data_IF_292013170653
#
_entry.id   IF_292013170653
#
_cell.length_a   1.000
_cell.length_b   1.000
_cell.length_c   1.000
_cell.angle_alpha   90.00
_cell.angle_beta   90.00
_cell.angle_gamma   90.00
#
_symmetry.space_group_name_H-M   'P 1'
#
loop_
_entity.id
_entity.type
_entity.pdbx_description
1 polymer ?
#
# COMPACT_ATOMS: atom_id res chain seq x y z
N UNK A 1 -16.54 -11.10 -51.82
CA UNK A 1 -17.48 -11.69 -50.44
C UNK A 1 -16.71 -11.66 -49.50
N UNK A 2 -15.54 -12.40 -49.44
CA UNK A 2 -14.58 -12.53 -48.08
C UNK A 2 -14.37 -11.24 -47.74
N UNK A 3 -14.24 -10.16 -47.79
CA UNK A 3 -13.66 -8.87 -47.39
C UNK A 3 -15.42 -8.27 -46.34
N UNK A 4 -16.04 -8.57 -47.01
CA UNK A 4 -17.91 -8.21 -46.49
C UNK A 4 -18.52 -9.20 -45.52
N UNK A 5 -17.55 -10.80 -45.47
CA UNK A 5 -17.71 -11.48 -44.10
C UNK A 5 -17.26 -11.19 -43.20
N UNK A 6 -15.90 -11.10 -43.14
CA UNK A 6 -14.55 -10.29 -42.19
C UNK A 6 -15.24 -9.35 -41.64
N UNK A 7 -15.62 -8.31 -42.51
CA UNK A 7 -16.30 -6.70 -41.41
C UNK A 7 -17.53 -7.31 -40.76
N UNK A 8 -18.54 -7.95 -41.51
CA UNK A 8 -19.61 -8.38 -40.65
C UNK A 8 -19.41 -9.26 -39.42
N UNK A 9 -18.64 -10.05 -39.37
CA UNK A 9 -18.44 -10.74 -38.05
C UNK A 9 -17.63 -9.83 -37.23
N UNK A 10 -16.61 -8.87 -37.61
CA UNK A 10 -16.10 -7.98 -36.72
C UNK A 10 -17.28 -7.03 -36.02
N UNK A 11 -17.87 -6.61 -36.87
CA UNK A 11 -19.18 -5.74 -36.33
C UNK A 11 -19.80 -6.59 -35.01
N UNK A 12 -19.88 -7.71 -35.60
CA UNK A 12 -21.12 -9.16 -34.55
C UNK A 12 -19.97 -8.77 -33.04
N UNK A 13 -18.82 -9.02 -33.60
CA UNK A 13 -17.82 -9.55 -32.32
C UNK A 13 -18.04 -8.65 -31.55
N UNK A 14 -17.68 -6.87 -31.59
CA UNK A 14 -18.02 -5.94 -30.99
C UNK A 14 -18.95 -5.62 -30.55
N UNK A 15 -20.49 -5.84 -30.95
CA UNK A 15 -21.76 -6.15 -30.39
C UNK A 15 -21.52 -6.84 -29.47
N UNK A 16 -21.74 -8.73 -29.18
CA UNK A 16 -21.65 -9.08 -28.27
C UNK A 16 -20.84 -9.12 -27.07
N UNK A 17 -19.37 -8.14 -27.27
CA UNK A 17 -18.42 -7.81 -26.65
C UNK A 17 -19.39 -6.50 -25.75
N UNK A 18 -19.82 -6.15 -26.25
CA UNK A 18 -20.17 -4.81 -25.99
C UNK A 18 -21.60 -4.89 -24.96
N UNK A 19 -22.41 -5.80 -25.33
CA UNK A 19 -23.65 -6.33 -24.74
C UNK A 19 -23.38 -7.31 -23.39
N UNK A 20 -22.13 -8.08 -23.50
CA UNK A 20 -21.98 -9.03 -22.50
C UNK A 20 -21.12 -7.94 -21.47
N UNK A 21 -20.65 -6.93 -21.68
CA UNK A 21 -19.54 -5.89 -20.96
C UNK A 21 -20.75 -5.10 -20.45
N UNK A 22 -21.74 -4.87 -20.58
CA UNK A 22 -22.98 -3.99 -20.85
C UNK A 22 -23.70 -4.32 -20.04
N UNK A 23 -23.76 -6.33 -19.78
CA UNK A 23 -24.26 -7.10 -19.01
C UNK A 23 -24.09 -7.08 -17.64
N UNK A 24 -22.40 -7.47 -17.41
CA UNK A 24 -20.96 -8.00 -16.44
C UNK A 24 -21.20 -6.67 -15.46
N UNK A 25 -21.31 -5.12 -16.28
CA UNK A 25 -21.14 -4.18 -15.54
C UNK A 25 -22.40 -4.27 -14.03
N UNK A 26 -23.13 -3.69 -14.63
CA UNK A 26 -24.50 -4.10 -13.68
C UNK A 26 -24.29 -5.46 -12.39
N UNK A 27 -24.18 -6.41 -13.03
CA UNK A 27 -23.91 -7.53 -11.82
C UNK A 27 -23.20 -7.67 -10.95
N UNK A 28 -21.48 -7.35 -12.23
CA UNK A 28 -20.88 -6.69 -10.58
C UNK A 28 -20.88 -5.94 -9.52
N UNK A 29 -21.51 -4.45 -10.29
CA UNK A 29 -22.19 -3.24 -9.31
C UNK A 29 -23.13 -3.80 -7.95
N UNK A 30 -24.30 -4.64 -8.20
CA UNK A 30 -24.87 -5.60 -7.24
C UNK A 30 -24.51 -6.24 -6.89
N UNK A 31 -23.51 -7.24 -7.20
CA UNK A 31 -22.62 -8.16 -6.13
C UNK A 31 -21.39 -7.52 -5.35
N UNK A 32 -20.92 -6.15 -5.41
CA UNK A 32 -20.15 -5.35 -5.00
C UNK A 32 -21.07 -4.60 -3.48
N UNK A 33 -21.94 -3.77 -4.25
CA UNK A 33 -22.73 -3.20 -3.07
C UNK A 33 -23.32 -4.48 -2.31
N UNK A 34 -24.15 -5.81 -2.75
CA UNK A 34 -24.03 -6.82 -1.49
C UNK A 34 -23.04 -7.37 -0.43
N UNK A 35 -21.86 -7.10 -1.28
CA UNK A 35 -20.93 -7.61 -0.33
C UNK A 35 -20.31 -6.59 0.62
N UNK A 36 -20.37 -5.45 0.17
CA UNK A 36 -20.06 -4.05 1.03
C UNK A 36 -21.29 -4.19 2.27
N UNK A 37 -22.61 -4.10 1.90
CA UNK A 37 -23.80 -4.53 3.07
C UNK A 37 -23.38 -4.94 4.07
N UNK A 38 -22.80 -6.67 3.09
CA UNK A 38 -22.59 -7.63 4.34
C UNK A 38 -21.65 -7.30 5.20
N UNK A 39 -20.30 -7.11 4.82
CA UNK A 39 -19.41 -6.59 5.26
C UNK A 39 -19.52 -5.74 6.97
N UNK A 40 -20.29 -4.62 6.27
CA UNK A 40 -20.89 -3.53 7.07
C UNK A 40 -22.15 -4.13 8.36
N UNK A 41 -22.37 -4.87 8.16
CA UNK A 41 -23.50 -5.85 8.56
C UNK A 41 -23.59 -6.64 9.74
N UNK A 42 -22.10 -7.36 9.27
CA UNK A 42 -21.39 -8.45 10.09
C UNK A 42 -20.24 -8.13 9.65
N UNK A 43 -19.30 -7.81 10.90
CA UNK A 43 -18.02 -7.12 10.44
C UNK A 43 -17.18 -8.50 11.51
N UNK A 44 -17.66 -8.92 12.16
CA UNK A 44 -17.30 -10.43 12.89
C UNK A 44 -16.67 -11.44 12.34
N UNK A 45 -18.14 -11.87 11.71
CA UNK A 45 -18.77 -13.49 10.91
C UNK A 45 -17.66 -13.47 9.48
N UNK A 46 -19.11 -13.04 8.48
CA UNK A 46 -18.18 -13.14 7.03
C UNK A 46 -17.82 -11.99 6.62
N UNK A 47 -18.07 -11.31 7.12
CA UNK A 47 -17.67 -9.88 6.75
C UNK A 47 -15.85 -9.91 7.13
N UNK A 48 -15.40 -10.60 7.95
CA UNK A 48 -13.87 -10.77 8.90
C UNK A 48 -13.36 -11.16 7.55
N UNK A 49 -13.84 -12.60 7.44
CA UNK A 49 -13.52 -13.40 6.88
C UNK A 49 -13.22 -13.64 5.23
N UNK A 50 -13.91 -12.23 4.70
CA UNK A 50 -13.85 -11.74 3.13
C UNK A 50 -12.52 -10.85 3.55
N UNK A 51 -12.67 -10.05 4.22
CA UNK A 51 -11.63 -8.78 4.36
C UNK A 51 -9.89 -9.98 5.04
N UNK A 52 -9.65 -10.79 4.97
CA UNK A 52 -8.86 -11.41 5.12
C UNK A 52 -8.39 -12.67 4.34
N UNK A 53 -9.33 -12.85 3.27
CA UNK A 53 -8.91 -13.57 2.15
C UNK A 53 -8.12 -12.84 1.33
N UNK A 54 -7.05 -13.46 0.89
CA UNK A 54 -5.66 -13.56 -0.06
C UNK A 54 -5.58 -12.66 -1.05
N UNK A 55 -6.48 -13.14 -2.01
CA UNK A 55 -7.09 -12.63 -3.48
C UNK A 55 -7.56 -11.06 -3.54
N UNK A 56 -7.71 -10.38 -2.25
CA UNK A 56 -7.79 -8.85 -2.60
C UNK A 56 -6.54 -8.41 -2.37
N UNK A 57 -5.57 -8.81 -1.95
CA UNK A 57 -4.30 -7.70 -1.29
C UNK A 57 -3.79 -7.75 -2.79
N UNK A 58 -4.06 -8.21 -4.12
CA UNK A 58 -3.17 -7.96 -5.23
C UNK A 58 -4.25 -6.28 -5.35
N UNK A 59 -4.76 -5.97 -5.03
CA UNK A 59 -5.90 -4.56 -5.63
C UNK A 59 -5.23 -3.55 -4.78
N UNK A 60 -4.54 -2.44 -5.38
CA UNK A 60 -3.86 -1.53 -4.57
C UNK A 60 -4.69 -0.98 -3.62
N UNK A 61 -4.01 -0.39 -2.27
CA UNK A 61 -5.19 0.16 -1.32
C UNK A 61 -6.11 -0.78 -0.60
N UNK A 62 -6.77 -2.19 -0.60
CA UNK A 62 -7.87 -2.98 -0.16
C UNK A 62 -6.62 -3.52 0.96
N UNK A 63 -5.69 -3.82 1.02
CA UNK A 63 -4.87 -3.97 2.38
C UNK A 63 -4.70 -2.95 3.36
N UNK A 64 -4.04 -2.04 3.03
CA UNK A 64 -4.62 -0.78 4.17
C UNK A 64 -6.03 -0.37 4.70
N UNK A 65 -7.27 -0.87 3.58
CA UNK A 65 -8.25 -0.61 4.12
C UNK A 65 -9.08 -2.34 4.40
N UNK A 66 -8.32 -3.25 4.67
CA UNK A 66 -9.03 -4.36 5.30
C UNK A 66 -8.81 -4.38 7.16
N UNK A 67 -8.48 -3.33 7.45
CA UNK A 67 -7.81 -3.21 9.19
C UNK A 67 -9.13 -2.47 9.26
N UNK A 68 -10.16 -2.34 8.80
CA UNK A 68 -11.82 -1.26 9.46
C UNK A 68 -12.80 -2.28 7.93
N UNK A 69 -13.95 -2.13 8.84
CA UNK A 69 -15.07 -2.71 8.20
C UNK A 69 -15.11 -1.34 7.13
N UNK A 70 -15.51 -0.40 7.59
CA UNK A 70 -15.88 1.10 6.83
C UNK A 70 -14.83 1.04 5.57
N UNK A 71 -13.76 1.73 5.80
CA UNK A 71 -13.04 1.63 4.73
C UNK A 71 -12.78 0.59 3.70
N UNK A 72 -12.74 -0.53 4.00
CA UNK A 72 -13.20 -1.65 2.88
C UNK A 72 -14.69 -1.77 2.00
N UNK A 73 -15.44 -1.35 2.84
CA UNK A 73 -17.04 -1.45 2.28
C UNK A 73 -16.74 0.23 0.93
N UNK A 74 -15.86 0.88 1.71
CA UNK A 74 -15.98 1.95 0.87
C UNK A 74 -15.09 1.62 -0.64
N UNK A 75 -13.88 1.24 -0.34
CA UNK A 75 -13.49 0.53 -1.54
C UNK A 75 -14.21 -0.77 -2.27
N UNK A 76 -14.74 -1.41 -1.62
CA UNK A 76 -16.04 -2.16 -2.47
C UNK A 76 -16.94 -1.64 -3.31
N UNK A 77 -17.66 -0.53 -2.60
CA UNK A 77 -18.55 0.45 -3.11
C UNK A 77 -17.87 0.96 -4.56
N UNK A 78 -16.52 1.36 -4.20
CA UNK A 78 -15.78 2.43 -5.06
C UNK A 78 -15.65 1.33 -6.64
N UNK A 79 -14.91 0.27 -6.40
CA UNK A 79 -14.48 -0.53 -7.25
C UNK A 79 -15.67 -1.35 -8.00
N UNK A 80 -16.84 -1.44 -7.32
CA UNK A 80 -17.66 -2.09 -7.94
C UNK A 80 -19.01 -1.12 -8.78
N UNK A 81 -18.77 -0.07 -8.31
CA UNK A 81 -19.63 1.18 -9.37
C UNK A 81 -18.58 1.49 -10.50
N UNK A 82 -18.99 0.27 -11.49
CA UNK A 82 -18.04 0.35 -12.84
C UNK A 82 -17.97 2.06 -13.32
N UNK A 83 -16.94 2.84 -13.34
CA UNK A 83 -16.44 3.89 -14.26
C UNK A 83 -17.29 4.64 -15.45
N UNK A 84 -19.02 4.43 -15.30
CA UNK A 84 -18.61 4.57 -16.90
C UNK A 84 -19.35 6.42 -17.28
N UNK A 85 -18.26 7.26 -16.44
CA UNK A 85 -18.53 8.46 -17.03
C UNK A 85 -17.45 9.66 -17.33
N UNK A 86 -15.99 8.63 -17.09
CA UNK A 86 -14.72 9.26 -17.62
C UNK A 86 -14.60 9.58 -18.72
N UNK A 87 -15.59 8.80 -19.92
CA UNK A 87 -15.56 8.83 -21.58
C UNK A 87 -16.76 9.37 -21.97
N UNK A 88 -17.84 9.64 -21.17
CA UNK A 88 -18.87 10.66 -21.58
C UNK A 88 -19.30 11.97 -21.49
N UNK A 89 -18.22 12.56 -20.00
CA UNK A 89 -17.96 13.74 -20.07
C UNK A 89 -16.98 14.64 -20.81
N UNK A 90 -16.11 13.58 -21.33
CA UNK A 90 -15.46 14.23 -22.25
C UNK A 90 -15.54 14.44 -23.27
N UNK A 91 -17.02 14.14 -24.03
CA UNK A 91 -17.13 14.37 -25.87
C UNK A 91 -18.48 15.37 -25.40
N UNK A 92 -18.65 16.46 -24.36
CA UNK A 92 -19.27 17.57 -24.34
C UNK A 92 -18.94 18.73 -24.08
N UNK A 93 -17.32 18.71 -23.72
CA UNK A 93 -16.57 19.85 -22.94
C UNK A 93 -15.79 20.43 -24.23
N UNK A 94 -16.14 19.91 -25.61
CA UNK A 94 -15.38 20.83 -26.38
C UNK A 94 -16.36 21.66 -27.33
N UNK A 95 -16.65 23.39 -26.42
CA UNK A 95 -16.58 23.77 -26.88
C UNK A 95 -17.02 25.20 -26.27
N UNK A 96 -15.76 25.37 -25.55
CA UNK A 96 -15.32 26.85 -25.13
C UNK A 96 -14.66 27.67 -25.38
N UNK A 97 -14.51 27.86 -27.03
CA UNK A 97 -13.22 28.67 -26.97
C UNK A 97 -13.09 30.43 -26.48
N UNK A 98 -12.18 29.92 -25.84
CA UNK A 98 -11.25 31.02 -24.92
C UNK A 98 -10.37 31.77 -25.58
N UNK A 99 -10.35 32.45 -26.03
CA UNK A 99 -9.58 33.54 -26.74
C UNK A 99 -8.52 34.08 -25.83
N UNK A 100 -7.39 33.68 -25.63
CA UNK A 100 -6.10 33.81 -25.03
C UNK A 100 -5.35 35.08 -26.11
N UNK A 101 -4.92 36.30 -25.36
CA UNK A 101 -4.69 37.32 -25.99
C UNK A 101 -2.75 37.03 -26.11
N UNK A 102 -2.19 36.91 -26.97
CA UNK A 102 -0.60 37.07 -28.33
C UNK A 102 -0.25 37.94 -26.98
N UNK A 103 1.10 37.69 -26.50
CA UNK A 103 2.17 38.38 -26.31
C UNK A 103 3.36 38.40 -27.16
N UNK A 104 3.73 39.00 -27.15
CA UNK A 104 4.81 39.64 -28.38
C UNK A 104 6.47 39.15 -27.71
N UNK A 105 7.33 38.96 -28.86
CA UNK A 105 8.12 38.20 -28.75
C UNK A 105 9.76 39.08 -28.06
N UNK A 106 10.40 38.55 -27.70
CA UNK A 106 11.71 39.14 -27.27
C UNK A 106 12.41 39.37 -28.74
N UNK A 107 13.06 40.57 -28.49
CA UNK A 107 14.16 41.09 -29.37
C UNK A 107 14.99 40.54 -29.70
N UNK A 108 16.00 39.80 -30.91
CA UNK A 108 17.31 39.73 -30.69
C UNK A 108 18.18 40.85 -30.57
N UNK A 109 19.26 40.78 -29.89
CA UNK A 109 20.55 41.59 -29.40
C UNK A 109 21.77 40.75 -29.61
N UNK A 110 21.98 41.13 -30.69
CA UNK A 110 23.65 40.48 -31.57
C UNK A 110 24.74 41.34 -30.80
N UNK A 111 25.78 40.56 -30.35
CA UNK A 111 27.18 40.56 -30.35
C UNK A 111 28.01 41.54 -29.83
N UNK A 112 29.14 41.50 -29.31
CA UNK A 112 30.12 42.49 -29.27
C UNK A 112 31.38 42.43 -28.12
N UNK A 113 32.07 41.36 -28.30
CA UNK A 113 32.92 41.38 -27.24
C UNK A 113 34.10 42.63 -26.72
N UNK A 114 34.97 42.12 -25.73
CA UNK A 114 36.00 42.58 -25.77
C UNK A 114 36.47 42.30 -23.91
N UNK A 115 37.92 41.80 -23.31
CA UNK A 115 38.08 40.97 -22.83
C UNK A 115 38.64 42.00 -21.34
N UNK A 116 39.19 41.61 -20.11
CA UNK A 116 40.20 42.21 -19.40
C UNK A 116 40.19 42.27 -18.06
N UNK A 117 40.78 42.00 -17.28
CA UNK A 117 41.11 41.93 -15.12
C UNK A 117 39.96 41.51 -14.48
N UNK A 118 40.40 40.42 -13.92
CA UNK A 118 40.73 40.96 -12.23
C UNK A 118 41.33 41.79 -11.25
N UNK A 119 40.76 42.38 -10.44
CA UNK A 119 41.26 42.03 -8.93
C UNK A 119 40.04 41.87 -8.10
N UNK A 120 39.84 41.01 -7.00
CA UNK A 120 39.16 41.26 -5.85
C UNK A 120 39.05 42.81 -5.22
N UNK A 121 37.52 43.06 -4.45
CA UNK A 121 36.86 43.75 -3.46
C UNK A 121 35.90 43.37 -2.58
N UNK A 122 36.26 43.00 -1.43
CA UNK A 122 35.49 42.57 -0.08
C UNK A 122 34.46 43.31 -0.09
N UNK A 123 33.68 42.55 0.35
CA UNK A 123 31.82 43.82 0.17
C UNK A 123 30.60 43.07 1.31
N UNK A 124 31.12 43.24 2.18
CA UNK A 124 30.33 42.88 3.48
C UNK A 124 29.06 43.46 3.64
N UNK A 125 27.78 43.18 3.18
CA UNK A 125 26.36 44.01 3.41
C UNK A 125 25.76 42.45 3.61
N UNK A 126 25.42 42.64 4.77
CA UNK A 126 24.17 42.20 5.81
C UNK A 126 23.54 43.94 6.22
N UNK A 127 22.55 44.11 6.61
CA UNK A 127 21.47 43.63 7.13
C UNK A 127 20.05 43.63 6.44
N UNK A 128 18.61 43.18 6.63
CA UNK A 128 17.26 44.03 6.62
C UNK A 128 16.36 43.21 5.91
N UNK A 129 16.01 42.27 6.05
CA UNK A 129 14.46 41.90 5.73
C UNK A 129 13.54 40.68 5.91
N UNK A 130 14.01 40.18 6.77
CA UNK A 130 13.22 38.75 7.35
C UNK A 130 11.53 39.69 7.50
N UNK A 131 10.52 38.78 7.19
CA UNK A 131 9.15 38.96 7.79
C UNK A 131 9.02 38.27 9.07
N UNK A 132 9.40 39.32 9.82
CA UNK A 132 9.13 38.71 11.26
C UNK A 132 7.03 38.64 11.57
N UNK A 133 6.14 37.31 11.08
CA UNK A 133 5.27 36.98 11.18
C UNK A 133 5.60 36.59 12.75
N UNK A 134 4.81 37.64 14.00
CA UNK A 134 4.32 37.14 14.96
C UNK A 134 3.23 36.19 15.30
N UNK A 135 3.50 34.79 15.65
CA UNK A 135 2.22 33.72 15.39
C UNK A 135 1.38 35.00 17.02
N UNK A 136 0.06 34.96 16.76
CA UNK A 136 -0.47 35.07 17.77
C UNK A 136 -1.27 34.20 18.48
N UNK A 137 -1.23 34.13 19.82
CA UNK A 137 -1.29 33.49 20.80
C UNK A 137 -3.24 33.03 20.50
N UNK A 138 -3.04 32.04 20.20
CA UNK A 138 -4.63 31.70 20.10
C UNK A 138 -4.40 30.70 21.49
N UNK A 139 -5.83 31.28 21.94
CA UNK A 139 -5.75 30.97 23.67
C UNK A 139 -6.06 29.22 23.80
N UNK A 140 -5.48 28.49 24.11
CA UNK A 140 -5.72 27.38 25.39
C UNK A 140 -6.69 27.66 25.90
N UNK A 141 -7.70 26.66 24.62
CA UNK A 141 -9.47 26.26 25.24
C UNK A 141 -9.10 24.76 26.25
N UNK A 142 -9.09 24.67 27.71
CA UNK A 142 -9.20 24.03 28.60
C UNK A 142 -10.79 22.79 27.72
N UNK A 143 -10.57 21.90 28.06
CA UNK A 143 -11.58 20.98 28.07
C UNK A 143 -12.03 20.68 29.57
N UNK A 144 -12.87 21.43 29.73
CA UNK A 144 -13.29 20.72 31.62
C UNK A 144 -13.47 19.03 31.55
N UNK A 145 -12.92 18.87 32.61
CA UNK A 145 -13.79 17.59 33.18
C UNK A 145 -15.17 17.73 33.26
N UNK A 146 -15.81 16.91 32.85
CA UNK A 146 -17.33 16.13 33.12
C UNK A 146 -17.01 14.97 33.72
N UNK A 147 -17.07 14.29 34.69
CA UNK A 147 -17.12 12.81 35.45
C UNK A 147 -18.86 12.59 35.30
N UNK A 148 -19.12 11.65 34.96
CA UNK A 148 -20.16 10.71 35.28
C UNK A 148 -19.92 9.38 34.58
N UNK A 149 -21.56 8.33 34.83
CA UNK A 149 -20.62 7.51 36.39
C UNK A 149 -20.33 6.29 35.78
N UNK A 150 -19.44 5.75 36.74
CA UNK A 150 -19.30 3.88 36.73
C UNK A 150 -20.97 3.23 36.32
N UNK A 151 -21.44 2.88 35.77
CA UNK A 151 -22.38 1.81 35.91
C UNK A 151 -21.44 0.36 36.02
N UNK A 152 -21.97 0.24 37.07
CA UNK A 152 -22.10 -1.18 37.90
C UNK A 152 -22.37 -2.46 36.92
N UNK A 153 -21.44 -3.57 36.75
CA UNK A 153 -22.00 -4.60 35.74
C UNK A 153 -23.07 -5.30 36.98
N UNK A 154 -24.39 -5.64 37.21
CA UNK A 154 -24.87 -6.20 37.57
C UNK A 154 -24.81 -7.91 37.50
N UNK A 155 -24.59 -8.60 38.31
CA UNK A 155 -23.82 -10.11 38.24
C UNK A 155 -24.96 -10.84 37.55
N UNK A 156 -24.77 -11.64 36.48
CA UNK A 156 -25.67 -12.24 36.40
C UNK A 156 -25.94 -13.59 36.96
N UNK A 157 -27.35 -14.25 37.10
CA UNK A 157 -27.52 -15.37 37.75
C UNK A 157 -27.01 -16.53 37.56
N UNK A 158 -26.79 -17.48 38.83
CA UNK A 158 -26.09 -19.28 38.45
C UNK A 158 -26.70 -19.62 37.57
N UNK A 159 -26.46 -20.78 36.71
CA UNK A 159 -27.14 -21.58 35.63
C UNK A 159 -27.84 -22.84 36.62
N UNK A 160 -28.72 -22.68 36.74
CA UNK A 160 -29.08 -24.09 36.98
C UNK A 160 -28.40 -25.58 36.68
N UNK A 161 -28.14 -26.10 37.45
CA UNK A 161 -27.85 -27.59 37.03
C UNK A 161 -29.02 -28.42 36.53
N UNK A 162 -29.02 -28.98 35.19
CA UNK A 162 -29.67 -29.80 34.51
C UNK A 162 -29.23 -31.67 35.55
N UNK A 163 -30.10 -31.87 35.81
CA UNK A 163 -30.16 -33.63 36.47
C UNK A 163 -29.27 -34.52 35.41
N UNK A 164 -28.37 -35.29 35.96
CA UNK A 164 -27.43 -35.89 35.71
C UNK A 164 -27.86 -37.15 35.73
N UNK A 165 -28.37 -38.08 34.57
CA UNK A 165 -28.48 -39.45 35.03
C UNK A 165 -27.25 -40.09 35.11
N UNK A 166 -26.98 -40.95 35.87
CA UNK A 166 -25.95 -41.75 35.74
C UNK A 166 -25.87 -42.77 34.60
N UNK A 167 -24.52 -43.12 34.33
CA UNK A 167 -24.78 -43.69 32.80
C UNK A 167 -24.37 -45.30 33.23
N UNK A 168 -24.62 -45.89 32.97
CA UNK A 168 -25.27 -47.84 32.98
C UNK A 168 -23.89 -48.04 33.03
N UNK A 169 -22.95 -48.76 33.73
CA UNK A 169 -21.90 -49.42 33.30
C UNK A 169 -21.56 -50.90 32.31
N UNK A 170 -20.59 -50.20 31.52
CA UNK A 170 -20.63 -51.27 30.59
C UNK A 170 -19.46 -52.24 31.18
N UNK A 171 -19.27 -53.63 30.49
CA UNK A 171 -18.41 -54.66 30.95
C UNK A 171 -17.38 -54.33 30.17
N UNK A 172 -16.22 -54.30 31.09
CA UNK A 172 -14.76 -53.76 30.99
C UNK A 172 -14.20 -55.21 30.29
N UNK A 173 -14.00 -55.25 29.46
CA UNK A 173 -12.85 -56.07 28.89
C UNK A 173 -11.38 -56.15 29.02
N UNK A 174 -10.66 -57.36 29.24
CA UNK A 174 -9.04 -57.43 29.92
C UNK A 174 -8.77 -56.61 28.46
N UNK A 175 -7.28 -55.58 28.95
CA UNK A 175 -6.72 -55.21 28.03
C UNK A 175 -5.61 -56.23 26.89
N UNK A 176 -5.95 -56.36 25.35
CA UNK A 176 -4.84 -57.04 24.40
C UNK A 176 -3.40 -55.87 25.11
N UNK A 177 -2.31 -56.35 24.85
CA UNK A 177 -1.38 -56.41 25.16
C UNK A 177 -0.46 -55.43 23.90
N UNK A 178 0.05 -54.03 24.21
CA UNK A 178 0.32 -53.00 22.76
C UNK A 178 1.37 -54.21 21.68
N UNK A 179 1.27 -53.81 20.54
CA UNK A 179 2.47 -54.20 19.71
C UNK A 179 3.83 -53.46 19.93
N UNK A 180 4.88 -54.33 20.19
CA UNK A 180 5.86 -53.89 19.98
C UNK A 180 6.51 -52.22 19.43
N UNK A 181 7.22 -51.50 19.74
CA UNK A 181 6.98 -50.24 18.51
C UNK A 181 8.46 -50.74 17.32
N UNK A 182 8.46 -50.35 16.49
CA UNK A 182 9.12 -50.80 15.35
C UNK A 182 10.34 -50.19 15.93
N UNK A 183 11.47 -50.81 15.18
CA UNK A 183 12.78 -49.93 15.23
C UNK A 183 13.18 -48.43 14.67
N UNK A 184 13.40 -47.53 15.83
CA UNK A 184 13.48 -45.98 15.40
C UNK A 184 15.11 -46.27 13.95
N UNK A 185 14.67 -45.62 13.29
CA UNK A 185 15.70 -45.12 12.14
C UNK A 185 16.31 -44.16 12.90
N UNK A 186 17.64 -44.40 11.98
CA UNK A 186 19.10 -43.14 12.52
C UNK A 186 18.58 -42.30 12.01
N UNK A 187 19.17 -41.02 12.97
CA UNK A 187 18.30 -39.84 12.49
C UNK A 187 19.52 -39.19 11.41
N UNK A 188 19.10 -38.38 10.53
CA UNK A 188 19.24 -38.44 8.90
C UNK A 188 20.45 -37.00 9.50
N UNK A 189 20.87 -36.76 8.16
CA UNK A 189 22.31 -36.24 8.42
C UNK A 189 22.36 -34.88 8.50
N UNK A 190 22.68 -33.44 9.26
CA UNK A 190 22.06 -32.31 9.26
C UNK A 190 22.15 -31.74 8.23
N UNK A 191 21.16 -30.77 7.40
CA UNK A 191 21.02 -30.33 6.34
C UNK A 191 22.37 -29.17 6.16
N UNK A 192 23.04 -29.67 4.85
CA UNK A 192 24.39 -28.85 4.51
C UNK A 192 23.61 -27.29 4.18
N UNK A 193 24.71 -26.27 4.76
CA UNK A 193 23.94 -25.29 5.13
C UNK A 193 24.65 -24.55 3.81
N UNK A 194 23.43 -23.19 3.33
CA UNK A 194 23.40 -22.92 2.13
C UNK A 194 24.62 -22.69 1.82
N UNK A 195 25.24 -21.59 0.67
CA UNK A 195 26.35 -21.46 0.46
C UNK A 195 25.80 -19.83 0.46
N UNK A 196 27.22 -19.31 1.44
CA UNK A 196 27.31 -18.07 2.01
C UNK A 196 27.33 -17.06 0.42
N UNK A 197 26.52 -16.05 0.65
CA UNK A 197 26.13 -15.43 -0.32
C UNK A 197 26.77 -13.73 -0.15
N UNK A 198 27.65 -13.11 -1.15
CA UNK A 198 28.42 -11.99 -0.85
C UNK A 198 27.07 -10.60 -1.20
N UNK A 199 26.79 -10.14 0.43
CA UNK A 199 25.86 -9.15 0.09
C UNK A 199 26.59 -7.80 0.52
N UNK A 200 27.62 -7.92 0.25
CA UNK A 200 28.58 -6.39 0.53
C UNK A 200 28.48 -5.74 1.77
N UNK A 201 27.88 -6.27 2.85
CA UNK A 201 27.47 -5.44 4.27
C UNK A 201 26.50 -5.25 4.07
N UNK A 202 25.36 -5.24 3.44
CA UNK A 202 23.92 -5.68 3.05
C UNK A 202 23.53 -6.99 4.64
N UNK A 203 22.63 -6.48 4.95
CA UNK A 203 21.80 -6.79 5.83
C UNK A 203 21.35 -8.50 5.20
N UNK A 204 21.02 -9.84 6.16
CA UNK A 204 20.68 -10.93 5.17
C UNK A 204 18.63 -10.65 4.99
N UNK A 205 18.86 -10.87 4.10
CA UNK A 205 17.69 -11.00 3.38
C UNK A 205 17.12 -12.17 2.66
N UNK A 206 16.03 -12.06 2.41
CA UNK A 206 15.43 -13.43 1.59
C UNK A 206 15.36 -13.42 -0.19
N UNK A 207 15.95 -11.59 -0.92
CA UNK A 207 15.90 -11.61 -1.77
C UNK A 207 16.99 -11.29 -2.55
N UNK A 208 18.38 -12.02 -1.77
CA UNK A 208 19.63 -11.21 -2.18
C UNK A 208 20.32 -10.39 -2.51
N UNK A 209 19.40 -9.54 -2.15
CA UNK A 209 20.18 -7.67 -1.97
C UNK A 209 20.90 -7.60 -1.51
N UNK A 210 22.16 -6.67 -1.64
CA UNK A 210 23.17 -6.32 -1.92
C UNK A 210 23.55 -5.13 -2.53
N UNK A 211 24.47 -4.60 -1.78
CA UNK A 211 25.83 -3.60 -2.30
C UNK A 211 26.42 -3.68 -2.32
N UNK A 212 26.74 -4.91 -3.55
CA UNK A 212 28.10 -4.84 -4.39
C UNK A 212 27.77 -4.38 -5.89
N UNK A 213 27.47 -3.08 -6.02
CA UNK A 213 26.85 -2.72 -7.15
C UNK A 213 25.88 -3.73 -8.27
N UNK A 214 25.21 -2.82 -8.89
CA UNK A 214 24.58 -3.80 -9.86
C UNK A 214 22.91 -2.79 -10.66
N UNK A 215 21.97 -3.49 -10.63
CA UNK A 215 20.72 -2.72 -10.98
C UNK A 215 20.45 -1.80 -9.54
N UNK A 216 19.28 -1.11 -9.95
CA UNK A 216 18.38 -0.51 -8.72
C UNK A 216 17.20 -0.95 -8.34
N UNK A 217 17.07 -1.03 -6.78
CA UNK A 217 15.27 -1.82 -6.38
C UNK A 217 14.40 -0.70 -6.76
N UNK A 218 13.70 -0.15 -7.54
CA UNK A 218 12.81 0.17 -7.81
C UNK A 218 10.98 -0.18 -7.50
N UNK A 219 10.74 -1.05 -7.32
CA UNK A 219 9.48 -1.95 -6.57
C UNK A 219 10.31 -2.99 -5.78
N UNK A 220 10.51 -2.53 -4.33
CA UNK A 220 10.61 -3.08 -3.19
C UNK A 220 9.28 -3.66 -2.97
N UNK A 221 9.41 -5.51 -2.15
CA UNK A 221 7.76 -6.02 -1.64
C UNK A 221 7.86 -5.64 -0.94
N UNK A 222 6.14 -5.76 -0.47
CA UNK A 222 5.81 -5.07 0.44
C UNK A 222 6.32 -5.60 1.83
N UNK A 223 6.90 -6.43 2.26
CA UNK A 223 7.46 -6.67 3.15
C UNK A 223 8.68 -6.64 3.39
N UNK A 224 9.30 -5.59 2.59
CA UNK A 224 11.16 -5.17 2.52
C UNK A 224 10.84 -4.56 4.14
N UNK A 225 10.25 -3.56 4.33
CA UNK A 225 10.35 -2.64 6.02
C UNK A 225 10.72 -3.76 7.45
N UNK A 226 10.09 -5.06 7.05
CA UNK A 226 10.14 -6.08 7.95
C UNK A 226 11.75 -7.08 8.43
N UNK A 227 12.76 -6.76 6.62
CA UNK A 227 14.35 -7.18 7.36
C UNK A 227 14.78 -6.03 7.52
N UNK A 228 14.37 -4.74 6.86
CA UNK A 228 15.36 -3.49 6.30
C UNK A 228 14.48 -2.20 7.62
N UNK A 229 15.52 -1.89 8.06
CA UNK A 229 15.03 -0.52 8.90
C UNK A 229 14.69 0.55 7.99
N UNK A 230 13.38 0.60 7.79
CA UNK A 230 13.14 1.88 6.67
C UNK A 230 12.44 3.26 7.67
N UNK A 231 12.64 4.48 6.70
CA UNK A 231 12.48 5.58 7.10
C UNK A 231 10.76 5.37 7.00
N UNK A 232 10.25 6.44 8.09
CA UNK A 232 8.29 6.32 8.37
C UNK A 232 7.79 6.84 6.64
N UNK A 233 8.36 7.49 6.05
CA UNK A 233 7.72 7.83 4.33
C UNK A 233 8.63 7.24 3.63
N UNK A 234 8.73 5.73 3.66
CA UNK A 234 9.52 4.75 2.90
C UNK A 234 8.29 4.27 1.96
N UNK A 235 7.22 3.85 2.64
CA UNK A 235 6.03 3.46 1.64
C UNK A 235 5.36 4.18 0.89
N UNK A 236 5.56 5.93 1.40
CA UNK A 236 4.41 6.86 0.77
C UNK A 236 5.56 7.12 -0.82
N UNK A 237 7.16 7.53 -0.65
CA UNK A 237 7.59 7.27 -2.00
C UNK A 237 7.85 6.00 -3.30
N UNK A 238 7.13 6.14 -3.93
CA UNK A 238 7.76 5.15 -5.07
C UNK A 238 8.21 5.70 -6.37
N UNK A 239 8.24 7.07 -6.54
CA UNK A 239 9.31 7.27 -7.81
C UNK A 239 11.03 7.22 -7.93
N UNK A 240 11.54 6.61 -6.74
CA UNK A 240 13.11 6.28 -6.75
C UNK A 240 13.05 5.25 -6.69
N UNK A 241 14.70 4.54 -6.65
CA UNK A 241 15.21 2.71 -5.89
C UNK A 241 15.36 3.52 -4.62
N UNK A 242 15.90 1.89 -4.08
CA UNK A 242 15.42 1.63 -2.73
C UNK A 242 17.52 2.47 -2.12
N UNK A 243 17.47 3.10 -1.10
CA UNK A 243 19.21 3.16 -1.19
C UNK A 243 19.08 3.73 0.63
N UNK A 244 20.33 2.94 0.98
CA UNK A 244 20.77 3.80 2.16
C UNK A 244 21.00 4.42 3.11
N UNK A 245 20.33 5.76 3.71
CA UNK A 245 21.02 6.49 4.34
C UNK A 245 22.44 6.36 5.13
N UNK A 246 22.35 7.32 5.42
CA UNK A 246 24.01 7.54 6.57
C UNK A 246 23.59 7.48 7.57
N UNK A 247 22.44 7.03 8.06
CA UNK A 247 22.20 6.29 9.68
C UNK A 247 21.37 4.72 9.22
N UNK A 248 22.01 4.16 8.68
CA UNK A 248 21.56 3.35 8.35
C UNK A 248 20.45 2.59 8.06
N UNK A 249 19.29 3.65 7.81
CA UNK A 249 17.93 3.59 7.17
C UNK A 249 18.00 3.90 5.98
N UNK A 250 16.18 2.93 5.34
CA UNK A 250 16.57 3.00 4.13
C UNK A 250 15.13 3.29 3.70
N UNK A 251 15.32 4.42 2.73
CA UNK A 251 14.55 5.11 1.58
C UNK A 251 14.35 4.59 0.41
N UNK A 252 12.69 4.93 -0.48
CA UNK A 252 12.59 4.35 -1.54
C UNK A 252 12.43 5.66 -2.45
N UNK A 253 13.34 7.01 -1.93
CA UNK A 253 13.29 7.72 -2.80
C UNK A 253 14.85 8.48 -3.26
N UNK A 254 15.42 7.09 -3.70
CA UNK A 254 16.93 7.06 -3.83
C UNK A 254 16.58 7.60 -5.77
N UNK A 255 17.66 8.61 -6.18
CA UNK A 255 18.22 8.99 -7.08
C UNK A 255 17.16 10.44 -7.06
N UNK A 256 16.22 10.87 -6.38
CA UNK A 256 15.77 12.20 -6.15
C UNK A 256 16.48 13.09 -5.43
N UNK A 257 16.23 14.59 -5.83
CA UNK A 257 16.82 15.45 -4.70
C UNK A 257 16.68 15.53 -3.39
N UNK A 258 17.01 15.56 -2.44
CA UNK A 258 17.01 15.66 -1.56
C UNK A 258 16.77 14.26 -0.23
N UNK A 259 16.97 13.36 -1.40
CA UNK A 259 16.77 11.59 -0.95
C UNK A 259 17.83 11.60 0.90
N UNK A 260 17.06 10.85 1.55
CA UNK A 260 18.04 11.10 3.21
C UNK A 260 18.40 12.02 3.71
N UNK A 261 17.92 13.40 3.10
CA UNK A 261 18.62 14.25 3.96
C UNK A 261 18.25 14.87 5.51
N UNK A 262 16.87 14.24 6.03
CA UNK A 262 16.96 14.12 7.35
C UNK A 262 17.57 13.33 8.12
N UNK A 263 18.14 12.14 6.99
CA UNK A 263 19.23 11.09 7.51
C UNK A 263 20.18 10.96 7.75
N UNK A 264 20.84 11.88 7.22
CA UNK A 264 22.14 12.67 7.13
C UNK A 264 23.11 12.38 5.57
N UNK A 265 21.98 12.17 5.04
CA UNK A 265 22.15 11.96 3.11
C UNK A 265 21.83 10.76 2.89
N UNK A 266 22.27 10.59 1.56
CA UNK A 266 22.41 9.45 0.60
C UNK A 266 23.95 8.57 1.16
N UNK A 267 23.94 6.87 1.34
CA UNK A 267 25.05 6.42 1.61
C UNK A 267 25.56 5.97 0.45
N UNK A 268 24.05 4.60 -0.35
CA UNK A 268 24.53 3.90 -1.28
C UNK A 268 23.13 3.21 -1.45
N UNK A 269 23.14 2.41 -2.55
CA UNK A 269 21.86 1.86 -3.83
C UNK A 269 21.84 0.60 -2.92
N UNK A 270 20.62 0.00 -2.68
CA UNK A 270 20.63 -1.23 -2.49
C UNK A 270 20.31 -2.58 -4.05
N UNK A 271 20.84 -3.17 -4.36
CA UNK A 271 20.64 -3.97 -5.92
C UNK A 271 20.39 -5.02 -5.58
N UNK A 272 19.55 -5.68 -6.39
CA UNK A 272 19.13 -7.27 -6.54
C UNK A 272 20.02 -8.25 -6.74
#
# INVERSE_FOLDING_TARGET
MPVLLFMVAAVLAVVVVVAVLGFIGPFVAVVGILLALLVILNPGGLGGRLRQSPGWWGIPGMRRASAGAAPFAALLFLYAVPVPIGAFALTHAGNSVSSSPSSPPPLAGVGGGAPSTQPSDTGSVSPTGAPSVTPAPIASATPTDAATPTAVPTAAPPPTEAPITPPTARPTQPPTAPPAPPPTAPPAPPPTAPPSRNLCGAPDNPWNYNFCGGGTISSPPSNFCDYFNCIRSFADYTNGYVEECRDGMYSHSGGRPGSCSSHGGNLRPLNP
#
